data_IF_840174611739
#
_entry.id   IF_840174611739
#
_cell.length_a   1.000
_cell.length_b   1.000
_cell.length_c   1.000
_cell.angle_alpha   90.00
_cell.angle_beta   90.00
_cell.angle_gamma   90.00
#
_symmetry.space_group_name_H-M   'P 1'
#
loop_
_entity.id
_entity.type
_entity.pdbx_description
1 polymer ?
#
# COMPACT_ATOMS: atom_id res chain seq x y z
N UNK A 1 3.97 12.12 -24.78
CA UNK A 1 3.65 11.29 -23.86
C UNK A 1 5.08 10.07 -24.04
N UNK A 2 6.11 10.21 -23.21
CA UNK A 2 7.42 9.48 -22.82
C UNK A 2 6.85 8.26 -22.74
N UNK A 3 7.85 7.46 -23.54
CA UNK A 3 7.33 5.69 -23.47
C UNK A 3 7.93 5.22 -22.22
N UNK A 4 7.09 4.81 -21.02
CA UNK A 4 7.24 4.19 -19.84
C UNK A 4 8.02 3.15 -20.23
N UNK A 5 9.18 3.30 -19.57
CA UNK A 5 10.23 1.94 -19.93
C UNK A 5 10.18 1.22 -18.49
N UNK A 6 11.18 0.27 -18.11
CA UNK A 6 11.14 -0.72 -17.23
C UNK A 6 12.24 0.27 -16.18
N UNK A 7 13.09 1.10 -16.71
CA UNK A 7 13.94 2.22 -16.02
C UNK A 7 12.85 2.86 -14.92
N UNK A 8 11.82 3.34 -15.79
CA UNK A 8 11.03 4.23 -14.67
C UNK A 8 10.42 3.83 -13.43
N UNK A 9 10.57 2.53 -13.72
CA UNK A 9 9.98 1.84 -11.71
C UNK A 9 11.17 2.11 -11.09
N UNK A 10 12.33 2.04 -11.81
CA UNK A 10 13.56 2.67 -10.31
C UNK A 10 13.35 4.31 -10.02
N UNK A 11 12.93 5.29 -11.27
CA UNK A 11 12.65 6.57 -10.89
C UNK A 11 11.79 7.33 -10.68
N UNK A 12 10.19 6.34 -10.43
CA UNK A 12 9.37 6.17 -8.92
C UNK A 12 9.51 6.62 -8.17
N UNK A 13 10.68 5.59 -7.25
CA UNK A 13 11.06 5.34 -5.88
C UNK A 13 11.81 6.89 -5.65
N UNK A 14 12.73 6.54 -6.77
CA UNK A 14 13.73 8.19 -6.50
C UNK A 14 12.84 9.36 -6.49
N UNK A 15 11.93 9.70 -7.55
CA UNK A 15 10.83 10.98 -7.37
C UNK A 15 9.89 10.96 -6.02
N UNK A 16 9.49 9.65 -5.49
CA UNK A 16 9.33 9.96 -4.36
C UNK A 16 9.91 9.92 -2.99
N UNK A 17 10.98 9.96 -3.12
CA UNK A 17 12.35 10.68 -2.13
C UNK A 17 12.45 11.75 -2.22
N UNK A 18 12.34 12.14 -3.55
CA UNK A 18 12.84 13.80 -3.71
C UNK A 18 11.42 14.37 -2.88
N UNK A 19 10.15 13.98 -3.48
CA UNK A 19 8.73 14.74 -2.73
C UNK A 19 8.81 15.01 -1.35
N UNK A 20 9.60 13.80 -0.56
CA UNK A 20 9.61 13.12 0.95
C UNK A 20 10.82 14.50 1.63
N UNK A 21 11.71 14.57 0.65
CA UNK A 21 13.08 15.25 0.87
C UNK A 21 12.29 17.32 1.76
N UNK A 22 11.14 17.14 0.46
CA UNK A 22 11.01 18.43 0.48
C UNK A 22 10.27 18.97 1.88
N UNK A 23 9.37 17.94 2.30
CA UNK A 23 8.15 18.07 3.37
C UNK A 23 8.35 16.47 4.44
N UNK A 24 9.21 16.41 4.91
CA UNK A 24 9.64 15.34 5.53
C UNK A 24 8.99 15.55 6.85
N UNK A 25 8.64 16.37 7.74
CA UNK A 25 7.86 16.65 9.26
C UNK A 25 6.48 16.61 8.68
N UNK A 26 5.87 16.90 7.55
CA UNK A 26 4.63 16.70 7.15
C UNK A 26 4.33 15.59 6.63
N UNK A 27 4.85 15.05 5.64
CA UNK A 27 4.95 13.66 5.66
C UNK A 27 4.90 12.38 6.69
N UNK A 28 5.93 12.56 7.23
CA UNK A 28 5.76 11.79 8.62
C UNK A 28 4.74 12.00 9.78
N UNK A 29 4.48 12.81 9.99
CA UNK A 29 3.04 13.40 10.43
C UNK A 29 2.09 12.76 9.97
N UNK A 30 1.66 12.87 8.90
CA UNK A 30 0.46 12.43 7.95
C UNK A 30 0.37 10.63 8.34
N UNK A 31 1.65 10.23 8.00
CA UNK A 31 1.91 8.91 8.70
C UNK A 31 1.84 8.37 9.99
N UNK A 32 2.02 8.79 10.64
CA UNK A 32 1.90 8.39 12.15
C UNK A 32 0.48 9.12 12.73
N UNK A 33 -0.16 9.92 12.46
CA UNK A 33 -1.22 10.51 12.40
C UNK A 33 -2.66 9.22 12.14
N UNK A 34 -2.47 8.81 10.79
CA UNK A 34 -3.17 7.33 10.28
C UNK A 34 -2.60 6.22 10.93
N UNK A 35 -1.30 6.11 11.69
CA UNK A 35 -1.13 4.80 12.27
C UNK A 35 -1.85 5.00 13.61
N UNK A 36 -1.80 6.27 14.48
CA UNK A 36 -2.42 6.23 15.91
C UNK A 36 -3.78 6.30 15.58
N UNK A 37 -4.71 6.69 14.56
CA UNK A 37 -6.04 6.81 13.96
C UNK A 37 -6.76 5.00 13.85
N UNK A 38 -5.58 4.32 13.42
CA UNK A 38 -5.43 3.20 12.95
C UNK A 38 -5.86 1.99 14.28
N UNK A 39 -4.49 2.33 15.19
CA UNK A 39 -4.67 1.73 16.35
C UNK A 39 -5.95 2.29 17.68
N UNK A 40 -6.50 3.20 17.57
CA UNK A 40 -7.51 3.88 18.30
C UNK A 40 -8.53 2.93 18.12
N UNK A 41 -8.69 3.17 16.53
CA UNK A 41 -9.89 2.16 16.09
C UNK A 41 -9.59 0.99 15.95
N UNK A 42 -8.57 0.38 16.09
CA UNK A 42 -8.20 -1.13 16.54
C UNK A 42 -8.86 -1.78 17.60
N UNK A 43 -8.72 -0.99 19.01
CA UNK A 43 -9.41 -1.05 20.37
C UNK A 43 -11.02 -1.39 20.28
N UNK A 44 -11.49 -0.89 19.42
CA UNK A 44 -13.07 -1.24 18.87
C UNK A 44 -12.97 -2.84 18.54
N UNK A 45 -14.10 -3.58 19.58
CA UNK A 45 -13.59 -5.39 19.38
C UNK A 45 -14.68 -5.46 18.04
N UNK A 46 -14.13 -6.48 16.99
CA UNK A 46 -14.86 -6.68 15.45
C UNK A 46 -15.06 -5.17 14.51
N UNK A 47 -14.64 -4.12 15.03
CA UNK A 47 -14.98 -3.18 13.82
C UNK A 47 -13.63 -2.89 13.44
N UNK A 48 -12.86 -2.56 14.99
CA UNK A 48 -11.46 -2.31 14.81
C UNK A 48 -10.21 -2.98 13.82
N UNK A 49 -11.08 -4.18 13.41
CA UNK A 49 -10.28 -5.78 12.15
C UNK A 49 -10.25 -5.28 10.91
N UNK A 50 -11.87 -4.60 10.93
CA UNK A 50 -12.30 -4.54 9.32
C UNK A 50 -12.29 -3.09 9.12
N UNK A 51 -12.37 -1.93 9.77
CA UNK A 51 -12.57 -0.57 9.54
C UNK A 51 -11.10 -0.15 8.43
N UNK A 52 -9.95 -0.45 9.25
CA UNK A 52 -8.67 0.12 8.47
C UNK A 52 -8.90 -0.19 7.27
N UNK A 53 -9.13 -1.57 6.92
CA UNK A 53 -9.44 -1.68 5.30
C UNK A 53 -10.36 -1.14 4.20
N UNK A 54 -11.28 -0.55 5.18
CA UNK A 54 -12.43 0.00 4.22
C UNK A 54 -12.23 1.42 4.12
N UNK A 55 -11.35 2.24 5.51
CA UNK A 55 -10.84 3.23 5.48
C UNK A 55 -9.38 3.51 4.23
N UNK A 56 -8.50 2.52 3.76
CA UNK A 56 -7.04 2.51 3.41
C UNK A 56 -7.48 3.13 2.07
N UNK A 57 -8.26 2.77 1.14
CA UNK A 57 -7.99 4.05 0.03
C UNK A 57 -8.56 5.95 0.51
N UNK A 58 -9.10 5.99 1.77
CA UNK A 58 -8.76 7.49 1.75
C UNK A 58 -8.00 7.83 2.29
N UNK A 59 -7.64 7.06 3.39
CA UNK A 59 -6.01 7.76 3.62
C UNK A 59 -4.95 7.58 2.32
N UNK A 60 -4.83 6.61 1.64
CA UNK A 60 -3.95 6.64 0.23
C UNK A 60 -3.80 7.82 -0.74
N UNK A 61 -5.60 8.37 -0.72
CA UNK A 61 -5.72 9.24 -1.70
C UNK A 61 -5.27 10.76 -0.70
N UNK A 62 -5.17 10.70 0.42
CA UNK A 62 -4.94 12.07 1.59
C UNK A 62 -3.70 12.12 0.77
N UNK A 63 -2.94 11.13 1.04
CA UNK A 63 -1.27 10.68 0.99
C UNK A 63 -0.61 11.48 -0.48
N UNK A 64 -1.35 10.93 -1.38
CA UNK A 64 -1.35 11.11 -2.51
C UNK A 64 -1.56 12.56 -3.25
N UNK A 65 -2.15 12.95 -2.70
CA UNK A 65 -3.03 14.54 -2.80
C UNK A 65 -2.25 15.53 -1.84
N UNK A 66 -1.30 15.21 -0.97
CA UNK A 66 -0.23 15.68 -0.23
C UNK A 66 0.81 16.01 -1.02
N UNK A 67 1.41 14.28 -1.68
CA UNK A 67 2.63 14.91 -2.46
C UNK A 67 2.63 15.48 -3.78
N UNK A 68 1.39 15.78 -4.13
CA UNK A 68 0.65 15.95 -5.77
C UNK A 68 1.04 17.85 -5.16
N UNK A 69 0.69 18.42 -4.06
CA UNK A 69 0.62 19.38 -3.38
C UNK A 69 1.78 19.74 -3.16
N UNK A 70 2.76 19.30 -2.69
CA UNK A 70 4.68 19.24 -2.27
C UNK A 70 4.88 19.67 -3.69
N UNK A 71 4.69 18.66 -4.48
CA UNK A 71 5.23 18.47 -6.27
C UNK A 71 4.96 19.82 -6.71
N UNK A 72 3.95 20.44 -6.36
CA UNK A 72 3.65 21.35 -7.31
C UNK A 72 3.89 22.96 -6.73
N UNK A 73 4.40 23.11 -5.79
CA UNK A 73 4.58 23.88 -5.00
C UNK A 73 4.07 24.40 -3.82
N UNK A 74 2.53 23.76 -4.11
CA UNK A 74 1.34 24.49 -3.00
C UNK A 74 1.95 24.39 -1.60
N UNK A 75 1.28 25.40 -0.73
CA UNK A 75 1.78 25.50 0.88
C UNK A 75 0.57 24.56 0.89
N UNK A 76 0.79 23.66 2.09
CA UNK A 76 -0.34 22.49 2.66
C UNK A 76 -0.11 22.56 3.90
N UNK A 77 -1.45 23.12 4.49
CA UNK A 77 -1.94 23.13 5.96
C UNK A 77 -2.91 21.78 6.14
N UNK A 78 -2.49 20.96 7.27
CA UNK A 78 -3.25 20.24 8.16
C UNK A 78 -4.83 20.56 8.32
N UNK A 79 -5.22 22.23 8.34
CA UNK A 79 -6.58 22.04 7.96
C UNK A 79 -7.02 21.48 6.51
N UNK A 80 -6.32 21.90 5.07
CA UNK A 80 -6.45 21.70 3.80
C UNK A 80 -6.52 20.28 3.93
N UNK A 81 -5.78 19.60 4.54
CA UNK A 81 -5.80 17.54 3.82
C UNK A 81 -7.71 17.53 4.69
N UNK A 82 -7.95 18.25 5.26
CA UNK A 82 -9.42 17.69 5.69
C UNK A 82 -10.61 18.74 5.01
N UNK A 83 -10.44 19.30 4.32
CA UNK A 83 -11.26 20.07 2.87
C UNK A 83 -11.20 19.47 2.20
N UNK A 84 -10.26 18.71 1.33
CA UNK A 84 -9.94 17.99 0.30
C UNK A 84 -11.20 17.04 -0.39
N UNK A 85 -11.84 16.38 1.05
CA UNK A 85 -12.63 15.65 0.27
C UNK A 85 -14.25 16.25 0.46
N UNK A 86 -14.61 16.32 -1.02
CA UNK A 86 -16.40 16.22 -1.22
C UNK A 86 -16.88 15.23 -0.70
N UNK A 87 -18.06 15.05 -0.22
CA UNK A 87 -19.01 13.80 0.22
C UNK A 87 -18.88 12.80 -0.56
N UNK A 88 -19.14 13.31 -2.20
CA UNK A 88 -19.21 11.81 -2.97
C UNK A 88 -18.10 11.52 -2.86
N UNK A 89 -17.40 12.19 -3.49
CA UNK A 89 -15.50 11.05 -3.46
C UNK A 89 -15.28 10.32 -1.77
N UNK A 90 -15.47 11.07 -1.24
CA UNK A 90 -15.62 10.38 0.32
C UNK A 90 -16.51 9.21 0.18
N UNK A 91 -17.47 9.21 -0.02
CA UNK A 91 -18.16 7.92 -0.20
C UNK A 91 -18.34 6.81 -2.01
N UNK A 92 -17.91 7.11 -2.56
CA UNK A 92 -17.16 6.00 -3.57
C UNK A 92 -15.52 5.35 -3.09
N UNK A 93 -14.63 6.47 -2.27
CA UNK A 93 -13.70 6.03 -1.68
C UNK A 93 -13.56 4.69 -0.71
N UNK A 94 -14.75 5.33 0.69
CA UNK A 94 -15.14 3.81 1.42
C UNK A 94 -15.71 2.96 0.73
N UNK A 95 -16.81 3.07 -0.45
CA UNK A 95 -17.29 1.93 -1.00
C UNK A 95 -16.26 1.00 -1.73
N UNK A 96 -15.20 1.66 -2.22
CA UNK A 96 -13.81 1.03 -3.19
C UNK A 96 -13.73 0.59 -1.70
N UNK A 97 -12.93 0.53 -0.59
CA UNK A 97 -12.36 0.09 0.57
C UNK A 97 -13.78 -0.71 1.24
N UNK A 98 -14.70 -1.16 1.36
CA UNK A 98 -15.68 -2.09 0.97
C UNK A 98 -15.28 -3.42 0.18
N UNK A 99 -15.09 -3.31 -0.71
CA UNK A 99 -15.02 -3.71 -1.95
C UNK A 99 -13.30 -4.67 -1.73
N UNK A 100 -12.45 -3.64 -1.07
CA UNK A 100 -11.11 -4.42 -0.58
C UNK A 100 -11.44 -5.13 0.26
N UNK A 101 -12.15 -4.86 1.32
CA UNK A 101 -12.71 -6.04 3.08
C UNK A 101 -13.57 -7.14 1.93
N UNK A 102 -14.28 -7.21 0.48
CA UNK A 102 -15.18 -8.47 0.33
C UNK A 102 -14.05 -9.15 -0.38
N UNK A 103 -13.31 -8.33 -1.42
CA UNK A 103 -12.36 -9.44 -1.92
C UNK A 103 -11.48 -10.00 -0.93
N UNK A 104 -11.14 -9.37 0.22
CA UNK A 104 -10.17 -10.58 1.30
C UNK A 104 -10.86 -11.42 1.55
N UNK A 105 -12.06 -10.92 2.11
CA UNK A 105 -12.74 -12.34 2.91
C UNK A 105 -12.97 -13.29 1.85
N UNK A 106 -13.24 -13.13 0.67
CA UNK A 106 -13.11 -14.06 -0.73
C UNK A 106 -12.24 -14.68 -0.17
N UNK A 107 -11.25 -14.22 -0.48
CA UNK A 107 -10.26 -14.79 -0.68
C UNK A 107 -9.66 -15.50 0.65
N UNK A 108 -9.44 -15.23 1.66
CA UNK A 108 -9.71 -15.76 3.30
C UNK A 108 -10.98 -17.15 3.01
N UNK A 109 -11.77 -17.48 2.35
CA UNK A 109 -13.01 -18.46 2.15
C UNK A 109 -12.20 -19.33 1.29
N UNK A 110 -11.72 -18.92 0.42
CA UNK A 110 -11.04 -19.44 -0.61
C UNK A 110 -9.69 -20.53 -0.08
N UNK A 111 -9.28 -19.86 0.73
CA UNK A 111 -7.79 -20.33 1.73
C UNK A 111 -8.14 -21.72 2.34
N UNK A 112 -9.27 -21.17 2.91
CA UNK A 112 -9.82 -22.36 4.03
C UNK A 112 -10.70 -23.08 3.42
N UNK A 113 -11.17 -23.33 2.21
CA UNK A 113 -11.57 -24.77 1.72
C UNK A 113 -9.99 -25.49 1.01
N UNK A 114 -9.39 -24.66 0.48
CA UNK A 114 -8.19 -25.25 0.24
C UNK A 114 -7.07 -25.84 1.24
N UNK A 115 -7.25 -25.45 1.82
CA UNK A 115 -6.22 -26.19 3.10
C UNK A 115 -6.92 -26.62 4.50
N UNK A 116 -8.09 -26.22 4.76
CA UNK A 116 -8.78 -26.35 5.91
C UNK A 116 -8.22 -25.50 7.31
N UNK A 117 -8.02 -24.22 6.51
CA UNK A 117 -8.03 -23.30 7.67
C UNK A 117 -6.42 -23.36 8.05
N UNK A 118 -5.42 -23.74 7.49
CA UNK A 118 -3.74 -23.96 7.89
C UNK A 118 -3.66 -22.10 7.62
N UNK A 119 -3.64 -21.60 6.57
CA UNK A 119 -2.84 -20.64 5.91
C UNK A 119 -3.43 -19.06 7.14
N UNK A 120 -4.61 -19.38 7.48
CA UNK A 120 -5.37 -18.48 9.10
C UNK A 120 -4.75 -18.81 10.01
N UNK A 121 -4.50 -20.70 10.39
CA UNK A 121 -4.22 -20.72 11.87
C UNK A 121 -2.72 -20.12 12.28
N UNK A 122 -2.03 -20.11 10.59
CA UNK A 122 -0.35 -19.79 10.63
C UNK A 122 -0.51 -18.42 10.98
N UNK A 123 -1.33 -17.40 10.35
CA UNK A 123 -0.95 -16.17 10.26
C UNK A 123 -1.53 -15.78 11.42
N UNK A 124 -2.59 -15.97 12.49
CA UNK A 124 -3.18 -16.05 13.53
C UNK A 124 -2.24 -16.15 14.67
N UNK A 125 -1.29 -16.85 14.47
CA UNK A 125 -0.09 -17.77 14.98
C UNK A 125 -0.59 -18.62 16.13
N UNK A 126 -1.45 -18.75 15.83
CA UNK A 126 -2.63 -20.22 16.12
C UNK A 126 -1.58 -21.69 15.85
N UNK A 127 -1.28 -21.94 15.12
CA UNK A 127 -0.72 -22.88 14.85
C UNK A 127 0.72 -23.30 15.35
N UNK A 128 0.99 -23.48 16.37
CA UNK A 128 2.04 -23.35 17.45
C UNK A 128 2.88 -25.04 16.87
N UNK A 129 2.61 -25.55 16.44
CA UNK A 129 2.50 -27.28 15.85
C UNK A 129 3.69 -27.57 14.77
N UNK A 130 4.82 -27.77 15.11
CA UNK A 130 5.51 -28.73 13.47
C UNK A 130 4.45 -29.11 12.49
N UNK A 131 4.03 -28.10 11.32
CA UNK A 131 3.52 -28.81 10.33
C UNK A 131 4.30 -30.06 9.89
N UNK A 132 3.37 -30.75 9.53
CA UNK A 132 3.61 -32.31 8.56
C UNK A 132 4.23 -31.57 7.18
N UNK A 133 5.26 -32.22 6.43
CA UNK A 133 5.08 -32.22 5.33
C UNK A 133 4.31 -32.21 4.38
N UNK A 134 2.83 -32.77 4.75
CA UNK A 134 2.02 -32.60 3.72
C UNK A 134 1.35 -31.41 4.23
N UNK A 135 1.58 -30.79 4.78
CA UNK A 135 0.42 -29.93 5.78
C UNK A 135 1.39 -27.98 5.04
N UNK A 136 2.83 -28.56 4.83
CA UNK A 136 4.00 -27.39 4.35
C UNK A 136 2.95 -27.40 3.12
N UNK A 137 3.82 -28.43 2.07
CA UNK A 137 3.23 -28.81 0.80
C UNK A 137 1.99 -27.64 0.66
N UNK A 138 0.36 -28.69 1.36
CA UNK A 138 -0.67 -27.78 1.21
C UNK A 138 -0.72 -26.10 1.62
N UNK A 139 -0.06 -25.81 2.49
CA UNK A 139 0.09 -24.31 2.99
C UNK A 139 0.65 -23.51 1.78
N UNK A 140 1.94 -24.07 1.29
CA UNK A 140 2.59 -23.60 0.13
C UNK A 140 1.67 -23.71 -1.36
N UNK A 141 0.97 -24.56 -1.49
CA UNK A 141 -0.07 -24.61 -2.97
C UNK A 141 -1.38 -23.55 -2.36
N UNK A 142 -1.38 -23.27 -1.02
CA UNK A 142 -3.14 -22.27 -0.72
C UNK A 142 -2.48 -20.53 -1.07
N UNK A 143 -1.07 -20.57 -0.33
CA UNK A 143 -0.35 -19.67 -0.71
C UNK A 143 0.06 -19.29 -2.20
N UNK A 144 0.28 -19.77 -3.06
CA UNK A 144 0.61 -19.53 -4.50
C UNK A 144 -0.82 -19.47 -4.96
N UNK A 145 -1.58 -19.97 -4.80
CA UNK A 145 -3.44 -19.55 -5.32
C UNK A 145 -3.41 -18.21 -5.36
N UNK A 146 -4.06 -17.94 -3.54
CA UNK A 146 -3.95 -16.69 -2.98
C UNK A 146 -3.65 -15.57 -3.70
N UNK A 147 -1.78 -15.36 -4.29
CA UNK A 147 -1.03 -14.68 -4.48
C UNK A 147 -1.57 -14.55 -5.72
N UNK A 148 -1.82 -15.47 -6.78
CA UNK A 148 -2.35 -15.75 -7.87
C UNK A 148 -3.65 -14.94 -8.08
N UNK A 149 -4.77 -15.21 -7.54
CA UNK A 149 -5.87 -14.50 -7.55
C UNK A 149 -5.87 -12.88 -7.26
N UNK A 150 -4.68 -12.89 -6.10
CA UNK A 150 -4.69 -10.88 -5.44
C UNK A 150 -4.26 -9.97 -6.87
N UNK A 151 -3.06 -10.93 -7.41
CA UNK A 151 -2.37 -9.92 -8.24
C UNK A 151 -3.13 -9.16 -9.56
N UNK A 152 -3.97 -10.18 -9.88
CA UNK A 152 -5.28 -9.40 -11.26
C UNK A 152 -6.40 -7.93 -10.50
N UNK A 153 -6.10 -8.57 -8.83
CA UNK A 153 -7.30 -7.34 -7.87
C UNK A 153 -6.63 -6.24 -7.89
N UNK A 154 -4.95 -6.38 -7.15
CA UNK A 154 -3.75 -5.63 -7.02
C UNK A 154 -3.73 -4.23 -8.45
N UNK A 155 -3.86 -4.89 -9.46
CA UNK A 155 -3.81 -4.24 -10.79
C UNK A 155 -4.96 -3.42 -10.72
N UNK A 156 -6.02 -4.31 -10.60
CA UNK A 156 -7.07 -2.94 -10.84
C UNK A 156 -7.43 -2.19 -9.82
N UNK A 157 -6.90 -2.41 -8.56
CA UNK A 157 -7.21 -1.49 -7.40
C UNK A 157 -6.08 0.13 -7.36
N UNK A 158 -4.96 -0.45 -8.13
CA UNK A 158 -3.62 0.14 -8.22
C UNK A 158 -3.95 1.74 -8.33
N UNK A 159 -4.47 1.92 -9.27
CA UNK A 159 -4.48 3.30 -10.07
C UNK A 159 -6.35 3.76 -9.29
N UNK A 160 -7.27 3.07 -9.02
CA UNK A 160 -8.69 2.88 -8.91
C UNK A 160 -8.46 4.84 -8.00
N UNK A 161 -8.22 4.51 -6.86
CA UNK A 161 -7.83 5.56 -6.00
C UNK A 161 -8.13 7.29 -6.71
N UNK A 162 -7.02 7.14 -7.25
CA UNK A 162 -6.51 8.98 -7.60
C UNK A 162 -7.56 8.92 -8.91
N UNK A 163 -7.81 7.55 -9.42
CA UNK A 163 -8.75 8.06 -10.50
C UNK A 163 -10.27 8.15 -10.20
N UNK A 164 -10.72 7.98 -8.59
CA UNK A 164 -12.05 8.09 -8.21
C UNK A 164 -11.80 9.81 -7.42
N UNK A 165 -10.93 9.72 -6.65
CA UNK A 165 -10.55 11.07 -6.39
C UNK A 165 -10.36 12.44 -6.93
N UNK A 166 -9.13 12.27 -8.34
CA UNK A 166 -8.74 13.43 -9.29
C UNK A 166 -9.81 13.46 -10.25
N UNK A 167 -9.87 12.41 -11.14
CA UNK A 167 -10.79 12.18 -12.16
C UNK A 167 -12.34 12.48 -12.01
N UNK A 168 -13.23 12.22 -10.56
CA UNK A 168 -14.11 11.93 -10.72
C UNK A 168 -15.05 10.68 -11.30
N UNK A 169 -13.90 9.64 -11.35
CA UNK A 169 -14.76 8.72 -12.15
C UNK A 169 -15.72 7.65 -11.16
N UNK A 170 -16.56 6.67 -12.24
CA UNK A 170 -17.22 5.41 -11.02
C UNK A 170 -16.33 4.45 -10.61
N UNK A 171 -16.32 3.93 -9.41
CA UNK A 171 -15.60 2.93 -9.20
C UNK A 171 -15.12 1.62 -10.22
N UNK A 172 -16.43 1.51 -11.41
CA UNK A 172 -16.48 0.55 -12.02
C UNK A 172 -15.53 0.71 -13.54
N UNK A 173 -15.55 1.75 -13.90
CA UNK A 173 -14.46 2.76 -14.29
C UNK A 173 -13.20 2.52 -14.01
N UNK A 174 -13.23 2.98 -12.54
CA UNK A 174 -11.67 3.53 -12.19
C UNK A 174 -10.90 2.30 -12.26
N UNK A 175 -11.41 0.62 -11.81
CA UNK A 175 -11.16 -0.36 -11.41
C UNK A 175 -10.45 -0.60 -12.97
N UNK A 176 -11.49 -0.70 -13.96
CA UNK A 176 -11.22 -1.06 -15.23
C UNK A 176 -9.49 -0.36 -15.88
N UNK A 177 -9.85 1.06 -15.73
CA UNK A 177 -8.75 1.74 -16.20
C UNK A 177 -7.86 1.25 -15.52
N UNK A 178 -7.74 1.60 -14.43
CA UNK A 178 -5.99 0.77 -13.29
C UNK A 178 -5.43 -0.51 -13.97
N UNK A 179 -6.77 -1.34 -13.84
CA UNK A 179 -6.69 -2.51 -14.20
C UNK A 179 -5.58 -3.01 -15.74
N UNK A 180 -6.06 -1.83 -17.03
CA UNK A 180 -5.34 -1.63 -18.01
C UNK A 180 -4.08 -1.07 -17.84
N UNK A 181 -4.24 0.22 -17.29
CA UNK A 181 -2.95 0.57 -16.99
C UNK A 181 -1.94 0.26 -16.38
N UNK A 182 -2.03 -0.49 -15.54
CA UNK A 182 -0.57 -1.52 -14.40
C UNK A 182 -0.80 -2.20 -16.02
N UNK A 183 -1.50 -3.18 -16.46
CA UNK A 183 -1.03 -4.15 -17.78
C UNK A 183 -0.11 -3.50 -18.57
N UNK A 184 -0.65 -2.20 -19.14
CA UNK A 184 0.27 -1.75 -20.51
C UNK A 184 1.64 -1.36 -19.76
N UNK A 185 1.93 -0.89 -18.92
CA UNK A 185 3.24 -0.48 -18.06
C UNK A 185 3.79 -1.41 -16.99
N UNK A 186 3.88 -3.06 -17.51
CA UNK A 186 4.10 -3.60 -16.51
C UNK A 186 5.33 -3.75 -16.09
N UNK A 187 6.15 -3.67 -16.95
CA UNK A 187 7.58 -3.57 -17.23
C UNK A 187 8.01 -2.60 -16.10
N UNK A 188 7.80 -1.56 -16.03
CA UNK A 188 7.93 -0.86 -15.07
C UNK A 188 7.51 -1.13 -13.68
N UNK A 189 6.19 -1.45 -13.61
CA UNK A 189 5.77 -1.99 -12.39
C UNK A 189 6.38 -3.42 -11.82
N UNK A 190 7.44 -3.74 -12.67
CA UNK A 190 7.82 -5.13 -11.92
C UNK A 190 9.10 -4.68 -11.46
N UNK A 191 9.56 -3.97 -12.52
CA UNK A 191 11.07 -3.42 -11.42
C UNK A 191 10.36 -2.07 -10.56
N UNK A 192 9.57 -1.79 -10.42
CA UNK A 192 9.34 -1.16 -9.07
C UNK A 192 8.54 -1.91 -7.78
N UNK A 193 8.17 -2.98 -8.43
CA UNK A 193 8.10 -3.86 -7.40
C UNK A 193 8.88 -4.63 -6.59
N UNK A 194 10.04 -5.03 -7.61
CA UNK A 194 10.91 -5.62 -7.60
C UNK A 194 12.13 -4.34 -6.43
N UNK A 195 12.57 -3.57 -6.81
CA UNK A 195 13.22 -2.76 -5.89
C UNK A 195 12.98 -2.77 -4.44
N UNK A 196 11.14 -2.21 -4.83
CA UNK A 196 10.42 -2.19 -3.16
C UNK A 196 10.49 -3.07 -2.48
N UNK A 197 10.86 -4.89 -2.87
CA UNK A 197 11.33 -6.29 -1.93
C UNK A 197 12.32 -6.02 -1.50
N UNK A 198 13.60 -5.47 -2.47
CA UNK A 198 14.92 -5.95 -2.25
C UNK A 198 14.99 -4.47 -1.02
N UNK A 199 14.75 -3.52 -1.00
CA UNK A 199 14.45 -2.13 0.00
C UNK A 199 14.24 -2.58 1.12
N UNK A 200 12.41 -3.36 1.15
CA UNK A 200 11.82 -3.07 2.35
C UNK A 200 11.98 -4.42 2.90
N UNK A 201 12.73 -5.84 2.55
CA UNK A 201 12.31 -7.02 2.57
C UNK A 201 14.47 -7.00 3.31
N UNK A 202 15.42 -7.13 2.25
CA UNK A 202 16.47 -7.55 2.75
C UNK A 202 16.96 -6.10 3.37
N UNK A 203 17.30 -4.95 3.20
CA UNK A 203 17.73 -3.72 3.81
C UNK A 203 17.78 -3.90 5.11
N UNK A 204 16.10 -4.06 6.12
CA UNK A 204 16.29 -3.97 7.45
C UNK A 204 16.79 -5.09 7.84
N UNK A 205 16.59 -6.37 7.43
CA UNK A 205 17.31 -7.59 7.57
C UNK A 205 18.73 -7.49 7.50
N UNK A 206 19.32 -7.30 6.54
CA UNK A 206 20.84 -6.83 6.53
C UNK A 206 21.14 -6.28 7.67
N UNK A 207 20.87 -4.90 7.96
CA UNK A 207 21.49 -4.14 9.00
C UNK A 207 20.96 -4.52 10.53
N UNK A 208 20.03 -4.55 10.59
CA UNK A 208 19.63 -5.88 11.77
C UNK A 208 20.75 -6.69 12.21
N UNK A 209 20.59 -7.54 10.93
CA UNK A 209 21.85 -9.04 11.29
C UNK A 209 22.78 -8.39 11.58
N UNK A 210 23.52 -7.66 11.11
CA UNK A 210 25.04 -7.09 11.75
C UNK A 210 25.09 -6.42 12.65
N UNK A 211 24.01 -5.56 13.01
CA UNK A 211 23.99 -5.11 14.66
C UNK A 211 23.99 -6.17 15.39
N UNK A 212 23.62 -7.01 15.25
CA UNK A 212 22.66 -8.03 16.19
C UNK A 212 24.48 -9.31 16.45
N UNK A 213 25.15 -9.43 15.15
CA UNK A 213 25.89 -9.87 15.33
C UNK A 213 27.60 -9.18 16.09
N UNK A 214 27.53 -7.40 15.71
CA UNK A 214 27.65 -6.59 16.52
C UNK A 214 27.69 -6.81 18.21
N UNK A 215 26.57 -7.23 18.49
CA UNK A 215 25.98 -7.26 20.17
C UNK A 215 25.55 -6.41 20.69
N UNK A 216 24.30 -5.54 19.37
CA UNK A 216 23.58 -4.66 19.49
C UNK A 216 22.22 -5.13 19.29
N UNK A 217 21.73 -6.43 19.98
CA UNK A 217 20.43 -6.60 19.82
C UNK A 217 19.45 -5.38 20.19
N UNK A 218 19.32 -4.67 21.20
CA UNK A 218 18.32 -3.49 21.21
C UNK A 218 18.33 -2.52 20.41
N UNK A 219 19.17 -2.44 19.57
CA UNK A 219 20.12 -1.22 18.87
C UNK A 219 19.38 -1.82 17.74
N UNK A 220 19.69 -2.66 17.41
CA UNK A 220 19.23 -3.33 16.04
C UNK A 220 17.58 -3.56 15.74
N UNK A 221 16.77 -3.95 16.89
CA UNK A 221 15.54 -3.99 17.00
C UNK A 221 14.81 -2.63 16.57
N UNK A 222 15.61 -1.52 18.04
CA UNK A 222 14.99 0.05 17.37
C UNK A 222 15.50 0.32 15.99
N UNK A 223 16.29 0.40 15.46
CA UNK A 223 16.65 0.72 14.00
C UNK A 223 15.81 0.09 13.20
N UNK A 224 15.41 -1.20 12.97
CA UNK A 224 14.41 -2.09 12.00
C UNK A 224 13.08 -1.74 12.13
N UNK A 225 12.61 -1.06 13.46
CA UNK A 225 11.35 -0.46 13.22
C UNK A 225 11.32 0.63 12.89
N UNK A 226 12.48 1.72 12.76
CA UNK A 226 12.80 3.33 12.08
C UNK A 226 12.49 2.87 10.97
N UNK A 227 13.34 2.26 10.38
CA UNK A 227 13.81 2.08 9.11
C UNK A 227 12.52 1.30 8.06
N UNK A 228 11.60 0.34 9.05
CA UNK A 228 10.19 -0.10 8.54
C UNK A 228 9.32 1.35 8.19
N UNK A 229 9.42 1.91 8.87
CA UNK A 229 8.65 3.15 9.39
C UNK A 229 8.61 4.24 7.81
N UNK A 230 10.20 4.09 7.99
CA UNK A 230 10.63 5.10 6.92
C UNK A 230 10.64 4.43 5.31
N UNK A 231 10.68 4.08 5.25
CA UNK A 231 10.64 2.86 4.03
C UNK A 231 9.05 2.97 3.68
N UNK A 232 7.90 2.86 4.34
CA UNK A 232 6.72 2.62 4.56
C UNK A 232 6.32 4.52 4.11
N UNK A 233 6.59 5.84 4.52
CA UNK A 233 6.51 6.22 4.27
C UNK A 233 7.13 6.53 2.53
N UNK A 234 8.12 5.90 2.24
CA UNK A 234 8.67 6.71 1.08
C UNK A 234 7.87 5.55 0.03
N UNK A 235 7.67 4.54 0.51
CA UNK A 235 6.25 3.80 -0.59
C UNK A 235 5.13 4.75 -0.75
N UNK A 236 4.70 4.95 0.08
CA UNK A 236 3.32 6.02 -0.26
C UNK A 236 3.68 7.40 -0.69
N UNK A 237 4.89 8.04 -0.57
CA UNK A 237 5.12 9.44 -1.59
C UNK A 237 5.63 8.75 -2.92
N UNK A 238 5.66 7.79 -3.09
CA UNK A 238 6.59 6.73 -4.62
C UNK A 238 4.79 6.67 -5.20
N UNK A 239 3.65 6.92 -4.93
CA UNK A 239 2.46 6.20 -5.55
C UNK A 239 2.29 7.11 -6.46
N UNK A 240 2.43 8.44 -5.88
CA UNK A 240 2.19 9.92 -6.99
C UNK A 240 3.08 10.15 -7.70
N UNK A 241 3.73 9.72 -8.37
CA UNK A 241 4.91 9.79 -9.64
C UNK A 241 4.41 8.79 -10.22
N UNK A 242 4.44 7.07 -9.23
CA UNK A 242 3.68 6.23 -10.66
C UNK A 242 2.40 6.56 -11.55
N UNK A 243 1.40 7.39 -10.46
CA UNK A 243 -0.10 8.36 -11.25
C UNK A 243 0.24 9.58 -12.19
N UNK A 244 1.37 10.24 -11.87
CA UNK A 244 1.89 11.31 -12.59
C UNK A 244 2.46 10.89 -13.85
N UNK A 245 3.66 10.00 -14.38
CA UNK A 245 3.67 9.30 -15.29
C UNK A 245 2.57 8.82 -16.13
N UNK A 246 1.45 7.63 -15.49
CA UNK A 246 0.91 7.04 -16.35
C UNK A 246 -0.16 7.94 -16.93
N UNK A 247 -0.74 8.63 -16.22
CA UNK A 247 -2.33 9.43 -16.14
C UNK A 247 -2.11 10.93 -16.39
N UNK A 248 -0.67 11.95 -16.43
CA UNK A 248 -0.36 13.11 -16.16
C UNK A 248 -0.64 13.77 -14.87
N UNK A 249 -0.74 14.72 -15.15
CA UNK A 249 -1.10 15.79 -14.04
C UNK A 249 -2.18 16.06 -13.28
N UNK A 250 -2.64 15.67 -11.87
CA UNK A 250 -3.94 15.84 -11.65
C UNK A 250 -4.84 17.03 -12.01
N UNK A 251 -6.06 16.95 -12.53
CA UNK A 251 -6.87 18.06 -12.55
C UNK A 251 -7.46 18.25 -11.61
N UNK A 252 -6.97 19.60 -10.90
CA UNK A 252 -7.37 20.11 -9.51
C UNK A 252 -8.63 20.86 -9.87
N UNK A 253 -8.65 21.29 -11.16
CA UNK A 253 -9.54 22.99 -11.56
C UNK A 253 -11.34 22.80 -11.47
N UNK A 254 -11.64 21.44 -11.21
CA UNK A 254 -13.07 21.23 -11.26
C UNK A 254 -13.80 20.59 -10.17
#
# INVERSE_FOLDING_TARGET
MNSITAKTGFTWIVNGYGIFRQRPFLLTNLFFGYMIGLTVLGIIPFIGQILPIVVMPVFSFLFMQTCYKIDSGTYVSFRDLFNIFNRQTMNRLLLLGSLYLLYTLLLAVIAIFVDGGLLIGTVSQQAAEELTSSQQVKLFMTLVLVIALYIPFAMAVWFATPLIGWQKMSIGKAIFFSFFAVLRTLKAFLVYIFCWLVLGMFMPVIIGSVLILLGFQNVAMFIMVVLSVFLSILAYCSFYPTYKDVFGQPDTDN
#
